data_IF_480162264550
#
_entry.id   IF_480162264550
#
_cell.length_a   1.000
_cell.length_b   1.000
_cell.length_c   1.000
_cell.angle_alpha   90.00
_cell.angle_beta   90.00
_cell.angle_gamma   90.00
#
_symmetry.space_group_name_H-M   'P 1'
#
loop_
_entity.id
_entity.type
_entity.pdbx_description
1 polymer ?
#
# COMPACT_ATOMS: atom_id res chain seq x y z
N UNK A 1 53.47 38.14 -53.43
CA UNK A 1 52.28 37.64 -53.76
C UNK A 1 51.43 36.75 -52.96
N UNK A 2 50.43 37.53 -52.04
CA UNK A 2 49.69 36.44 -51.03
C UNK A 2 48.81 36.48 -51.40
N UNK A 3 47.99 35.13 -51.71
CA UNK A 3 46.63 34.66 -51.69
C UNK A 3 46.02 34.90 -50.54
N UNK A 4 44.98 35.54 -50.50
CA UNK A 4 43.74 35.56 -49.38
C UNK A 4 43.40 34.22 -48.86
N UNK A 5 43.46 33.83 -47.59
CA UNK A 5 42.76 32.82 -47.23
C UNK A 5 41.17 32.88 -47.06
N UNK A 6 40.17 32.21 -48.08
CA UNK A 6 38.24 32.54 -48.27
C UNK A 6 38.12 31.78 -46.65
N UNK A 7 37.87 32.38 -46.16
CA UNK A 7 37.22 31.86 -44.76
C UNK A 7 36.06 31.24 -45.18
N UNK A 8 35.48 29.63 -44.88
CA UNK A 8 34.12 29.74 -44.82
C UNK A 8 32.73 30.00 -43.65
N UNK A 9 31.68 30.09 -44.52
CA UNK A 9 31.09 30.53 -43.46
C UNK A 9 30.56 29.42 -42.35
N UNK A 10 31.32 29.27 -40.98
CA UNK A 10 30.61 28.50 -40.10
C UNK A 10 28.89 28.56 -40.08
N UNK A 11 28.04 27.62 -40.43
CA UNK A 11 27.17 27.36 -40.28
C UNK A 11 26.59 27.61 -38.86
N UNK A 12 25.97 28.32 -38.63
CA UNK A 12 25.45 28.59 -37.06
C UNK A 12 24.64 27.30 -36.94
N UNK A 13 24.65 26.40 -36.25
CA UNK A 13 23.98 25.37 -35.87
C UNK A 13 22.80 25.98 -35.01
N UNK A 14 21.87 26.05 -35.19
CA UNK A 14 20.40 26.71 -35.00
C UNK A 14 20.29 25.74 -33.59
N UNK A 15 20.66 26.96 -32.47
CA UNK A 15 20.27 25.66 -30.83
C UNK A 15 18.98 25.07 -31.05
N UNK A 16 18.46 24.44 -31.53
CA UNK A 16 17.06 24.19 -31.49
C UNK A 16 16.81 24.41 -29.48
N UNK A 17 15.94 25.01 -29.03
CA UNK A 17 15.75 24.98 -27.77
C UNK A 17 14.87 24.67 -27.30
N UNK A 18 15.58 23.81 -25.94
CA UNK A 18 14.91 22.63 -24.99
C UNK A 18 13.75 22.79 -24.95
N UNK A 19 13.02 21.84 -25.79
CA UNK A 19 11.59 21.92 -26.16
C UNK A 19 11.10 21.08 -25.03
N UNK A 20 10.65 21.62 -23.38
CA UNK A 20 10.35 21.11 -22.82
C UNK A 20 9.00 20.27 -22.56
N UNK A 21 8.70 18.87 -21.95
CA UNK A 21 7.37 19.00 -22.16
C UNK A 21 6.75 19.22 -20.82
N UNK A 22 5.60 20.20 -21.16
CA UNK A 22 4.67 20.20 -20.11
C UNK A 22 3.43 19.15 -19.95
N UNK A 23 2.95 18.85 -18.89
CA UNK A 23 2.34 17.66 -18.39
C UNK A 23 1.86 17.92 -16.47
N UNK A 24 0.20 17.86 -16.40
CA UNK A 24 -0.78 17.04 -15.41
C UNK A 24 -0.98 16.09 -15.58
N UNK A 25 -1.14 15.44 -14.07
CA UNK A 25 -1.67 14.13 -13.95
C UNK A 25 -3.26 14.23 -13.10
N UNK A 26 -4.08 14.45 -13.59
CA UNK A 26 -5.37 14.90 -13.27
C UNK A 26 -6.09 13.61 -12.69
N UNK A 27 -6.22 12.66 -12.60
CA UNK A 27 -6.18 11.38 -12.14
C UNK A 27 -5.26 10.23 -12.07
N UNK A 28 -5.19 9.63 -11.07
CA UNK A 28 -4.00 8.58 -10.30
C UNK A 28 -5.18 7.56 -9.72
N UNK A 29 -5.65 6.40 -9.86
CA UNK A 29 -6.46 5.25 -9.31
C UNK A 29 -5.85 4.12 -9.40
N UNK A 30 -6.03 3.21 -8.47
CA UNK A 30 -5.54 2.06 -8.42
C UNK A 30 -6.53 0.99 -7.97
N UNK A 31 -7.53 -0.40 -8.63
CA UNK A 31 -8.12 -0.80 -8.06
C UNK A 31 -8.06 -2.21 -8.58
N UNK A 32 -7.52 -2.76 -7.64
CA UNK A 32 -7.05 -4.15 -7.52
C UNK A 32 -5.67 -4.35 -8.42
N UNK A 33 -5.44 -4.73 -9.48
CA UNK A 33 -4.51 -4.83 -10.14
C UNK A 33 -4.19 -3.68 -11.30
N UNK A 34 -5.30 -3.11 -11.68
CA UNK A 34 -5.92 -2.26 -12.79
C UNK A 34 -4.61 -0.44 -12.26
N UNK A 35 -4.34 0.08 -12.86
CA UNK A 35 -3.88 1.37 -13.03
C UNK A 35 -4.67 2.00 -14.20
N UNK A 36 -4.50 3.32 -13.76
CA UNK A 36 -5.61 3.92 -14.36
C UNK A 36 -5.10 5.29 -14.03
N UNK A 37 -4.76 6.27 -15.47
CA UNK A 37 -4.20 7.26 -15.32
C UNK A 37 -4.66 8.62 -16.11
N UNK A 38 -5.34 9.82 -16.21
CA UNK A 38 -5.29 10.53 -17.06
C UNK A 38 -4.83 12.00 -16.96
N UNK A 39 -4.87 13.18 -18.04
CA UNK A 39 -4.27 13.68 -17.65
C UNK A 39 -3.88 15.11 -19.20
N UNK A 40 -3.23 15.65 -19.14
CA UNK A 40 -2.03 16.48 -20.21
C UNK A 40 -1.25 16.22 -20.76
N UNK A 41 -0.22 15.90 -21.47
CA UNK A 41 1.41 16.32 -21.86
C UNK A 41 1.27 16.42 -22.87
N UNK A 42 1.94 17.84 -23.70
CA UNK A 42 2.46 18.29 -24.44
C UNK A 42 3.98 18.99 -24.62
N UNK A 43 4.43 19.32 -25.58
CA UNK A 43 5.77 19.58 -25.83
C UNK A 43 5.48 20.93 -25.98
N UNK A 44 6.39 21.97 -25.33
CA UNK A 44 5.72 22.89 -25.09
C UNK A 44 6.35 24.18 -26.51
N UNK A 45 5.36 24.81 -27.47
CA UNK A 45 5.59 25.23 -28.71
C UNK A 45 5.63 24.72 -29.77
N UNK A 46 4.67 23.38 -29.68
CA UNK A 46 4.68 22.15 -30.37
C UNK A 46 3.43 21.75 -30.79
N UNK A 47 2.80 21.77 -32.05
CA UNK A 47 1.59 21.89 -32.09
C UNK A 47 1.25 20.25 -31.91
N UNK A 48 -0.10 19.85 -31.82
CA UNK A 48 -0.71 18.69 -31.30
C UNK A 48 -1.73 18.05 -31.86
N UNK A 49 -1.26 18.56 -33.41
CA UNK A 49 -2.04 17.76 -34.64
C UNK A 49 -1.70 16.34 -34.43
N UNK A 50 -0.41 16.19 -34.66
CA UNK A 50 -0.01 14.86 -34.94
C UNK A 50 1.31 14.49 -33.42
N UNK A 51 0.23 14.18 -32.83
CA UNK A 51 1.31 13.99 -31.38
C UNK A 51 1.09 12.52 -30.88
N UNK A 52 2.15 12.01 -30.90
CA UNK A 52 2.19 10.58 -30.45
C UNK A 52 2.61 10.68 -28.65
N UNK A 53 2.21 9.93 -27.89
CA UNK A 53 2.05 9.66 -26.50
C UNK A 53 2.14 8.09 -26.15
N UNK A 54 3.19 7.94 -24.98
CA UNK A 54 3.19 6.57 -24.74
C UNK A 54 3.53 6.79 -23.29
N UNK A 55 2.80 5.55 -22.56
CA UNK A 55 3.30 5.33 -21.09
C UNK A 55 4.59 4.84 -21.14
N UNK A 56 5.32 5.35 -20.29
CA UNK A 56 6.52 4.47 -19.94
C UNK A 56 7.01 4.03 -18.20
N UNK A 57 6.78 2.55 -18.45
CA UNK A 57 7.16 1.92 -17.05
C UNK A 57 8.50 1.30 -17.03
N UNK A 58 9.06 2.08 -15.66
CA UNK A 58 10.38 1.73 -16.07
C UNK A 58 10.79 1.21 -14.40
N UNK A 59 11.30 -0.12 -14.26
CA UNK A 59 11.63 -0.76 -13.22
C UNK A 59 13.38 0.15 -12.75
N UNK A 60 13.34 0.85 -11.46
CA UNK A 60 14.38 1.59 -10.68
C UNK A 60 15.84 0.76 -10.95
N UNK A 61 15.80 -0.54 -10.36
CA UNK A 61 16.73 -1.39 -9.90
C UNK A 61 17.57 -1.71 -11.38
N UNK A 62 16.63 -2.43 -12.42
CA UNK A 62 17.22 -2.85 -13.05
C UNK A 62 17.02 -2.97 -14.68
N UNK A 63 16.37 -1.28 -14.57
CA UNK A 63 16.57 -0.30 -15.75
C UNK A 63 15.06 -1.15 -16.72
N UNK A 64 14.33 -2.23 -16.76
CA UNK A 64 13.77 -3.09 -17.13
C UNK A 64 11.94 -1.87 -17.57
N UNK A 65 11.94 -1.87 -19.29
CA UNK A 65 11.02 -0.97 -19.45
C UNK A 65 9.87 -1.18 -20.16
N UNK A 66 9.06 -1.04 -20.33
CA UNK A 66 7.68 -1.59 -21.00
C UNK A 66 7.06 -0.11 -21.46
N UNK A 67 6.87 -0.13 -22.41
CA UNK A 67 5.86 1.16 -23.20
C UNK A 67 4.39 0.77 -23.66
N UNK A 68 3.35 1.47 -23.32
CA UNK A 68 2.33 0.97 -23.40
C UNK A 68 1.29 2.14 -23.90
N UNK A 69 0.76 1.93 -24.87
CA UNK A 69 -0.30 3.18 -25.88
C UNK A 69 -1.05 4.02 -25.02
N UNK A 70 -1.62 5.32 -24.92
CA UNK A 70 -2.17 5.58 -24.38
C UNK A 70 -3.73 6.30 -25.21
N UNK A 71 -4.41 6.28 -24.65
CA UNK A 71 -5.85 6.91 -25.79
C UNK A 71 -5.88 8.95 -25.67
N UNK A 72 -5.56 9.44 -26.98
CA UNK A 72 -5.86 11.12 -26.75
C UNK A 72 -7.26 11.34 -26.50
N UNK A 73 -7.86 12.20 -25.87
CA UNK A 73 -8.20 12.96 -25.91
C UNK A 73 -8.21 14.56 -25.71
N UNK A 74 -9.19 15.15 -26.11
CA UNK A 74 -9.43 16.53 -25.52
C UNK A 74 -9.54 17.02 -24.43
N UNK A 75 -8.49 18.45 -24.30
CA UNK A 75 -7.95 18.88 -23.01
C UNK A 75 -8.69 19.91 -22.88
N UNK A 76 -9.56 20.63 -22.89
CA UNK A 76 -10.27 21.96 -23.14
C UNK A 76 -10.00 22.84 -22.50
N UNK A 77 -9.49 22.21 -21.20
CA UNK A 77 -8.39 23.33 -20.20
C UNK A 77 -6.97 23.97 -20.63
N UNK A 78 -6.83 23.40 -21.63
CA UNK A 78 -5.39 23.80 -22.63
C UNK A 78 -5.95 24.75 -23.51
N UNK A 79 -7.24 25.56 -24.08
CA UNK A 79 -7.18 26.45 -24.86
C UNK A 79 -6.73 27.48 -25.17
N UNK A 80 -7.08 28.50 -25.41
CA UNK A 80 -6.46 29.95 -26.23
C UNK A 80 -5.61 30.56 -24.84
N UNK A 81 -5.51 30.31 -23.88
CA UNK A 81 -4.59 30.82 -22.36
C UNK A 81 -3.28 30.63 -22.91
N UNK A 82 -2.86 29.53 -23.46
CA UNK A 82 -1.81 28.78 -23.39
C UNK A 82 -0.67 29.71 -24.44
N UNK A 83 0.12 29.99 -24.18
CA UNK A 83 1.21 31.25 -25.49
C UNK A 83 0.68 31.82 -26.31
N UNK A 84 -0.93 32.25 -25.39
CA UNK A 84 -1.67 33.55 -26.65
C UNK A 84 -2.15 32.62 -26.96
N UNK A 85 -2.77 31.80 -27.70
CA UNK A 85 -3.20 30.85 -28.40
C UNK A 85 -2.05 30.44 -30.12
N UNK A 86 -0.97 30.69 -29.63
CA UNK A 86 -0.19 30.46 -31.11
C UNK A 86 -0.08 29.38 -31.62
N UNK A 87 0.02 28.38 -30.31
CA UNK A 87 -0.32 26.58 -30.72
C UNK A 87 -1.51 26.02 -30.02
N UNK A 88 -1.50 24.71 -30.67
CA UNK A 88 -3.05 24.28 -30.22
C UNK A 88 -2.46 23.26 -29.47
N UNK A 89 -3.05 23.02 -28.03
CA UNK A 89 -2.94 21.71 -27.83
C UNK A 89 -4.41 20.89 -26.86
N UNK A 90 -5.07 21.32 -27.84
CA UNK A 90 -6.35 20.55 -27.82
C UNK A 90 -6.43 18.92 -27.98
N UNK A 91 -4.91 18.38 -28.73
CA UNK A 91 -4.95 16.79 -28.52
C UNK A 91 -3.94 16.63 -27.42
N UNK A 92 -3.67 17.36 -26.55
CA UNK A 92 -2.51 17.51 -25.41
C UNK A 92 -3.25 16.22 -24.19
N UNK A 93 -4.57 16.14 -23.96
CA UNK A 93 -4.95 15.02 -23.02
C UNK A 93 -5.18 13.49 -23.62
N UNK A 94 -4.31 13.17 -22.22
CA UNK A 94 -4.34 11.47 -22.28
C UNK A 94 -5.26 10.70 -21.45
N UNK A 95 -5.42 9.16 -21.81
CA UNK A 95 -6.00 8.31 -21.13
C UNK A 95 -4.96 7.06 -21.11
N UNK A 96 -4.89 6.40 -20.10
CA UNK A 96 -3.79 5.08 -19.90
C UNK A 96 -4.84 4.19 -18.60
N UNK A 97 -4.45 3.27 -19.08
CA UNK A 97 -5.00 1.96 -18.38
C UNK A 97 -4.15 0.70 -18.55
N UNK A 98 -3.81 0.27 -17.88
CA UNK A 98 -3.46 -1.36 -18.13
C UNK A 98 -3.55 -1.79 -16.38
N UNK A 99 -2.78 -3.18 -16.82
CA UNK A 99 -3.20 -4.40 -15.60
C UNK A 99 -1.57 -5.02 -15.62
N UNK A 100 -1.54 -4.41 -13.66
CA UNK A 100 0.20 -4.72 -13.44
C UNK A 100 0.15 -6.31 -13.62
N UNK A 101 -0.53 -7.68 -13.91
CA UNK A 101 -0.95 -8.85 -13.94
C UNK A 101 -0.30 -9.18 -15.34
N UNK A 102 -0.59 -8.03 -16.20
CA UNK A 102 -0.79 -8.67 -17.76
C UNK A 102 0.20 -7.42 -18.78
N UNK A 103 0.99 -6.19 -18.25
CA UNK A 103 1.34 -6.05 -18.65
C UNK A 103 3.11 -5.89 -19.60
N UNK A 104 3.66 -6.90 -19.02
CA UNK A 104 5.23 -7.45 -19.60
C UNK A 104 4.76 -8.45 -20.88
N UNK A 105 3.75 -7.92 -21.81
CA UNK A 105 3.29 -8.92 -23.32
C UNK A 105 2.77 -10.13 -22.47
N UNK A 106 1.97 -9.79 -21.60
CA UNK A 106 0.53 -10.94 -21.08
C UNK A 106 1.11 -11.93 -19.16
N UNK A 107 2.67 -10.75 -19.49
CA UNK A 107 2.88 -11.00 -17.94
C UNK A 107 2.81 -10.35 -16.89
N UNK A 108 2.95 -10.56 -15.33
CA UNK A 108 2.95 -9.89 -14.72
C UNK A 108 4.45 -8.88 -14.39
N UNK A 109 4.18 -7.80 -14.05
CA UNK A 109 5.31 -7.17 -13.32
C UNK A 109 6.18 -7.83 -12.26
N UNK A 110 7.36 -7.59 -12.44
CA UNK A 110 8.02 -8.05 -10.97
C UNK A 110 8.28 -7.21 -10.10
N UNK A 111 8.27 -7.32 -8.87
CA UNK A 111 8.38 -7.11 -7.70
C UNK A 111 9.52 -6.04 -7.85
N UNK A 112 9.50 -4.54 -7.08
CA UNK A 112 10.03 -3.74 -7.82
C UNK A 112 9.31 -2.14 -7.71
N UNK A 113 10.21 -1.13 -7.71
CA UNK A 113 10.00 0.24 -7.92
C UNK A 113 10.00 1.02 -9.16
N UNK A 114 8.54 0.89 -9.86
CA UNK A 114 8.25 1.71 -11.00
C UNK A 114 7.93 2.58 -11.26
N UNK A 115 8.96 3.77 -11.90
CA UNK A 115 8.61 4.86 -12.00
C UNK A 115 7.42 4.97 -13.39
N UNK A 116 6.90 5.92 -13.30
CA UNK A 116 6.13 6.27 -14.49
C UNK A 116 6.16 7.67 -14.94
N UNK A 117 6.06 7.84 -16.35
CA UNK A 117 6.78 8.68 -17.41
C UNK A 117 5.74 8.58 -18.46
N UNK A 118 5.90 9.93 -19.01
CA UNK A 118 5.33 9.87 -20.46
C UNK A 118 6.71 9.88 -21.53
N UNK A 119 6.08 9.38 -22.73
CA UNK A 119 6.99 9.92 -23.87
C UNK A 119 6.26 10.58 -24.88
N UNK A 120 6.59 11.51 -25.05
CA UNK A 120 5.72 12.72 -25.98
C UNK A 120 6.38 12.86 -27.18
N UNK A 121 5.64 12.59 -28.37
CA UNK A 121 6.22 12.60 -29.52
C UNK A 121 5.91 14.01 -30.48
N UNK A 122 6.34 14.53 -31.22
CA UNK A 122 5.40 15.38 -32.10
C UNK A 122 6.99 16.50 -33.31
N UNK A 123 6.28 15.94 -34.72
CA UNK A 123 7.00 17.11 -35.74
C UNK A 123 8.81 16.42 -35.48
N UNK A 124 8.72 15.04 -35.53
CA UNK A 124 10.04 14.14 -35.35
C UNK A 124 11.17 14.70 -34.14
N UNK A 125 10.23 15.76 -33.10
CA UNK A 125 11.04 15.80 -31.83
C UNK A 125 10.10 14.40 -30.94
N UNK A 126 10.86 14.25 -29.66
CA UNK A 126 10.37 13.08 -28.82
C UNK A 126 11.38 13.39 -27.57
N UNK A 127 10.25 13.50 -26.27
CA UNK A 127 10.89 13.79 -24.88
C UNK A 127 9.98 12.98 -23.63
N UNK A 128 10.92 12.43 -23.00
CA UNK A 128 10.33 11.40 -22.04
C UNK A 128 10.47 12.35 -20.73
N UNK A 129 9.23 11.97 -19.84
CA UNK A 129 8.97 12.72 -18.62
C UNK A 129 8.64 11.98 -17.38
N UNK A 130 9.09 12.49 -16.26
CA UNK A 130 8.47 11.87 -15.39
C UNK A 130 7.29 12.42 -15.32
N UNK A 131 6.03 11.61 -14.87
CA UNK A 131 4.86 11.96 -14.58
C UNK A 131 4.17 12.35 -13.45
N UNK A 132 3.95 13.22 -13.24
CA UNK A 132 3.27 13.85 -11.51
C UNK A 132 2.30 14.71 -11.50
N UNK A 133 1.74 15.17 -10.46
CA UNK A 133 0.93 15.91 -9.81
C UNK A 133 1.91 17.30 -9.73
N UNK A 134 1.35 18.62 -10.77
CA UNK A 134 1.95 19.69 -10.48
C UNK A 134 1.69 20.50 -9.03
N UNK A 135 -0.09 19.86 -8.14
CA UNK A 135 -0.11 20.53 -7.36
C UNK A 135 1.02 20.41 -5.95
N UNK A 136 2.11 20.87 -5.91
CA UNK A 136 3.04 20.44 -4.41
C UNK A 136 2.31 20.91 -3.59
N UNK A 137 1.31 21.78 -2.85
CA UNK A 137 0.12 22.65 -2.29
C UNK A 137 -0.46 21.32 -1.11
N UNK A 138 -0.76 19.76 -1.67
CA UNK A 138 -1.27 18.74 -1.06
C UNK A 138 0.36 18.10 -0.75
N UNK A 139 0.44 18.25 0.49
CA UNK A 139 1.30 17.23 1.09
C UNK A 139 1.02 15.86 0.61
N UNK A 140 1.72 15.35 -0.05
CA UNK A 140 1.29 14.13 -0.94
C UNK A 140 0.77 13.13 0.33
N UNK A 141 -0.64 12.86 0.26
CA UNK A 141 -1.48 11.62 0.88
C UNK A 141 -0.43 10.82 1.15
N UNK A 142 -1.19 10.33 2.50
CA UNK A 142 -0.58 9.15 2.94
C UNK A 142 -0.70 8.18 1.72
N UNK A 143 0.60 7.27 1.43
CA UNK A 143 0.73 6.21 -0.06
C UNK A 143 -0.29 4.92 0.74
N UNK A 144 -1.53 5.01 0.31
CA UNK A 144 -2.54 3.67 0.09
C UNK A 144 -1.94 2.69 -0.41
N UNK A 145 -1.49 2.05 0.38
CA UNK A 145 -0.77 0.46 0.72
C UNK A 145 -1.78 -0.59 0.48
N UNK A 146 -2.28 -1.64 -0.53
CA UNK A 146 -2.91 -2.29 -0.80
C UNK A 146 -2.59 -3.80 -0.91
N UNK A 147 -3.44 -4.50 -0.23
CA UNK A 147 -2.71 -6.15 -0.66
C UNK A 147 -3.95 -6.69 -1.38
N UNK A 148 -3.48 -6.84 -2.66
CA UNK A 148 -4.18 -7.47 -4.37
C UNK A 148 -3.85 -8.70 -4.31
N UNK A 149 -4.91 -9.40 -5.03
CA UNK A 149 -5.19 -10.73 -5.65
C UNK A 149 -4.34 -10.84 -6.93
N UNK A 150 -3.30 -11.41 -7.37
CA UNK A 150 -2.61 -11.41 -8.59
C UNK A 150 -2.31 -12.61 -9.04
N UNK A 151 -2.13 -13.02 -10.12
CA UNK A 151 -1.99 -14.25 -10.64
C UNK A 151 -0.62 -14.58 -10.09
N UNK A 152 0.46 -14.14 -9.38
CA UNK A 152 1.60 -14.35 -8.71
C UNK A 152 1.07 -14.67 -7.09
N UNK A 153 -0.28 -14.53 -6.64
CA UNK A 153 -1.04 -14.95 -5.43
C UNK A 153 -0.68 -13.52 -4.88
N UNK A 154 -1.34 -13.48 -3.15
CA UNK A 154 -1.20 -12.33 -2.80
C UNK A 154 -0.17 -11.02 -2.83
N UNK A 155 -0.13 -10.26 -3.15
CA UNK A 155 0.84 -8.92 -3.48
C UNK A 155 0.79 -7.52 -2.57
N UNK A 156 1.58 -6.98 -2.02
CA UNK A 156 1.43 -5.12 -2.11
C UNK A 156 1.45 -4.88 -2.89
N UNK A 157 0.58 -3.53 -3.06
CA UNK A 157 0.92 -2.77 -4.20
C UNK A 157 0.46 -1.49 -4.00
N UNK A 158 1.31 -0.63 -4.37
CA UNK A 158 1.13 0.82 -3.94
C UNK A 158 1.33 2.07 -4.60
N UNK A 159 0.42 2.52 -5.16
CA UNK A 159 0.42 4.03 -6.08
C UNK A 159 0.52 4.91 -5.45
N UNK A 160 1.97 6.01 -5.29
CA UNK A 160 1.95 7.01 -4.42
C UNK A 160 3.14 7.81 -5.40
N UNK A 161 2.78 8.99 -5.05
CA UNK A 161 3.99 10.14 -5.26
C UNK A 161 5.20 10.44 -4.67
N UNK A 162 6.23 10.64 -5.13
CA UNK A 162 7.57 10.79 -4.85
C UNK A 162 7.81 12.03 -4.15
N UNK A 163 8.21 12.23 -3.13
CA UNK A 163 9.04 13.55 -2.25
C UNK A 163 10.16 13.81 -2.82
N UNK A 164 10.62 15.07 -3.55
CA UNK A 164 9.86 16.12 -3.63
C UNK A 164 8.97 16.67 -4.75
N UNK A 165 9.26 15.40 -6.06
CA UNK A 165 9.10 15.95 -7.27
C UNK A 165 7.35 15.33 -7.10
N UNK A 166 6.62 15.23 -6.48
CA UNK A 166 5.48 14.74 -7.07
C UNK A 166 5.06 13.63 -7.97
N UNK A 167 5.83 12.80 -8.17
CA UNK A 167 6.49 11.89 -9.51
C UNK A 167 5.64 10.29 -9.26
N UNK A 168 4.72 10.49 -10.08
CA UNK A 168 4.07 8.70 -9.77
C UNK A 168 5.02 7.49 -9.61
N UNK A 169 5.00 6.36 -8.85
CA UNK A 169 5.86 5.42 -8.48
C UNK A 169 4.58 4.12 -8.08
N UNK A 170 4.90 2.92 -8.89
CA UNK A 170 4.02 1.71 -8.41
C UNK A 170 5.35 0.99 -6.90
N UNK A 171 5.17 0.81 -6.31
CA UNK A 171 5.71 0.14 -5.07
C UNK A 171 4.94 -1.42 -5.31
N UNK A 172 5.64 -2.61 -6.05
CA UNK A 172 5.41 -3.77 -5.67
C UNK A 172 6.25 -4.72 -4.92
N UNK A 173 5.68 -5.70 -4.07
CA UNK A 173 6.22 -6.48 -3.23
C UNK A 173 7.13 -5.58 -2.10
N UNK A 174 6.54 -4.55 -1.70
CA UNK A 174 6.65 -4.23 0.07
C UNK A 174 8.13 -3.38 -0.17
N UNK A 175 8.69 -2.83 -1.06
CA UNK A 175 10.50 -2.40 -1.38
C UNK A 175 10.67 -0.92 -0.55
N UNK A 176 9.28 -0.31 -0.49
CA UNK A 176 9.64 1.45 -0.46
C UNK A 176 8.35 0.82 1.08
N UNK A 177 7.11 0.32 1.12
CA UNK A 177 6.19 0.74 1.93
C UNK A 177 5.46 -0.64 2.40
N UNK A 178 6.59 -1.39 3.26
CA UNK A 178 5.97 -2.73 4.05
C UNK A 178 4.90 -2.15 4.42
N UNK A 179 3.98 -3.50 4.44
CA UNK A 179 2.66 -3.65 4.94
C UNK A 179 2.45 -3.99 6.15
N UNK A 180 3.30 -4.38 7.48
CA UNK A 180 4.17 -4.70 8.71
C UNK A 180 3.31 -2.97 8.97
N UNK A 181 4.32 -1.78 8.62
CA UNK A 181 4.14 -0.61 9.29
C UNK A 181 3.14 -0.06 9.10
N UNK A 182 1.94 -0.64 8.56
CA UNK A 182 0.82 -0.59 7.97
C UNK A 182 -0.23 -1.10 9.66
N UNK A 183 0.29 -2.01 10.66
CA UNK A 183 -0.68 -2.16 11.53
C UNK A 183 0.15 -1.66 12.62
N UNK A 184 -1.00 -1.33 13.60
CA UNK A 184 -0.30 -0.96 14.79
C UNK A 184 -1.71 -1.90 16.03
N UNK A 185 -1.07 -2.19 17.02
CA UNK A 185 -2.10 -2.68 18.36
C UNK A 185 -2.18 -1.48 18.93
N UNK A 186 -3.73 -1.49 19.20
CA UNK A 186 -3.92 -0.51 20.54
C UNK A 186 -4.12 -1.09 21.96
N UNK A 187 -5.10 -1.82 22.35
CA UNK A 187 -5.61 -2.07 23.38
C UNK A 187 -5.84 -4.08 23.70
N UNK A 188 -5.47 -4.40 24.82
CA UNK A 188 -5.60 -6.13 24.84
C UNK A 188 -6.47 -5.42 26.29
N UNK A 189 -7.55 -5.64 26.45
CA UNK A 189 -8.32 -5.80 27.82
C UNK A 189 -9.87 -7.09 27.83
N UNK A 190 -10.49 -7.23 28.72
CA UNK A 190 -11.63 -7.87 28.64
C UNK A 190 -12.85 -7.00 27.95
N UNK A 191 -13.92 -7.54 27.25
CA UNK A 191 -15.08 -7.54 26.89
C UNK A 191 -15.86 -6.74 27.69
N UNK A 192 -16.23 -5.37 28.52
CA UNK A 192 -17.02 -5.19 29.90
C UNK A 192 -18.38 -5.93 30.00
N UNK A 193 -18.72 -6.21 28.46
CA UNK A 193 -20.48 -7.55 28.82
C UNK A 193 -19.85 -8.91 28.81
N UNK A 194 -18.82 -9.18 28.41
CA UNK A 194 -18.64 -10.37 28.25
C UNK A 194 -17.27 -11.01 29.08
N UNK A 195 -16.88 -10.86 30.09
CA UNK A 195 -15.84 -11.28 30.91
C UNK A 195 -14.93 -12.25 30.58
N UNK A 196 -15.62 -13.32 29.83
CA UNK A 196 -14.62 -14.30 29.33
C UNK A 196 -14.52 -13.94 27.80
N UNK A 197 -14.29 -12.83 27.33
CA UNK A 197 -13.93 -12.79 25.99
C UNK A 197 -13.11 -11.41 25.76
N UNK A 198 -11.99 -11.86 25.49
CA UNK A 198 -10.85 -10.77 25.26
C UNK A 198 -10.38 -10.31 23.95
N UNK A 199 -10.94 -8.80 24.09
CA UNK A 199 -10.60 -7.85 22.64
C UNK A 199 -8.80 -7.25 23.17
N UNK A 200 -8.76 -7.87 21.54
CA UNK A 200 -7.51 -7.17 21.33
C UNK A 200 -7.71 -6.48 20.32
N UNK A 201 -7.29 -4.99 20.08
CA UNK A 201 -7.37 -3.49 19.15
C UNK A 201 -6.21 -3.41 18.63
N UNK A 202 -6.72 -2.86 17.66
CA UNK A 202 -5.41 -2.11 16.59
C UNK A 202 -5.90 -1.33 15.55
N UNK A 203 -4.78 -0.67 15.54
CA UNK A 203 -5.31 0.08 13.65
C UNK A 203 -4.68 -0.32 12.40
N UNK A 204 -5.39 -0.80 11.49
CA UNK A 204 -4.79 -1.25 10.08
C UNK A 204 -4.62 -0.46 9.20
N UNK A 205 -4.15 1.15 8.50
CA UNK A 205 -4.23 1.59 7.70
C UNK A 205 -3.77 1.45 6.47
N UNK A 206 -4.14 0.45 6.02
CA UNK A 206 -4.22 -0.45 4.47
C UNK A 206 -5.26 0.22 3.90
N UNK A 207 -4.99 0.65 2.63
CA UNK A 207 -6.18 0.71 2.05
C UNK A 207 -7.19 0.25 1.46
N UNK A 208 -6.64 -1.06 1.12
CA UNK A 208 -7.27 -2.48 0.92
C UNK A 208 -6.99 -3.38 1.00
N UNK A 209 -7.14 -4.53 1.58
CA UNK A 209 -7.07 -6.15 1.68
C UNK A 209 -7.83 -7.07 1.28
N UNK A 210 -8.06 -8.45 1.62
CA UNK A 210 -8.72 -9.32 0.88
C UNK A 210 -9.29 -9.69 2.50
N UNK A 211 -11.10 -9.29 2.71
CA UNK A 211 -11.90 -9.78 3.69
C UNK A 211 -11.46 -11.12 4.23
N UNK A 212 -11.47 -11.48 6.10
CA UNK A 212 -11.17 -11.98 6.83
C UNK A 212 -9.02 -12.40 6.45
N UNK A 213 -8.52 -11.98 5.58
CA UNK A 213 -6.96 -11.75 5.58
C UNK A 213 -6.09 -11.33 7.13
N UNK A 214 -6.91 -10.55 7.71
CA UNK A 214 -6.36 -10.30 9.02
C UNK A 214 -6.83 -10.97 10.32
N UNK A 215 -6.31 -11.73 10.98
CA UNK A 215 -6.46 -12.83 11.74
C UNK A 215 -5.21 -12.78 13.06
N UNK A 216 -6.10 -13.37 13.79
CA UNK A 216 -4.47 -13.86 15.02
C UNK A 216 -5.02 -15.09 15.51
N UNK A 217 -3.71 -15.52 15.51
CA UNK A 217 -3.33 -16.76 15.82
C UNK A 217 -2.83 -16.85 17.45
N UNK A 218 -3.66 -17.87 17.95
CA UNK A 218 -3.31 -18.58 19.32
C UNK A 218 -2.34 -19.55 19.28
N UNK A 219 -1.05 -20.26 19.33
CA UNK A 219 -0.83 -21.50 19.52
C UNK A 219 -0.44 -21.73 21.26
N UNK A 220 -0.99 -23.01 21.64
CA UNK A 220 -0.88 -23.36 23.01
C UNK A 220 0.70 -23.89 22.89
N UNK A 221 1.27 -23.53 23.93
CA UNK A 221 2.58 -24.01 23.74
C UNK A 221 2.58 -25.64 25.11
N UNK A 222 1.48 -25.56 25.44
CA UNK A 222 1.87 -27.06 26.20
C UNK A 222 0.87 -28.38 25.97
N UNK A 223 0.26 -27.68 24.41
CA UNK A 223 -0.28 -29.26 24.04
C UNK A 223 0.41 -28.94 22.13
N UNK A 224 1.20 -29.51 21.97
CA UNK A 224 1.99 -29.84 20.30
C UNK A 224 0.75 -29.74 19.52
N UNK A 225 0.66 -28.67 18.73
CA UNK A 225 -0.49 -28.46 17.38
C UNK A 225 -1.59 -27.93 17.84
N UNK A 226 -1.93 -27.84 18.87
CA UNK A 226 -3.30 -26.77 18.95
C UNK A 226 -3.00 -25.52 19.06
N UNK A 227 -3.92 -25.11 17.87
CA UNK A 227 -4.05 -23.56 17.66
C UNK A 227 -5.47 -23.36 17.67
N UNK A 228 -5.96 -21.91 17.44
CA UNK A 228 -6.95 -21.45 17.43
C UNK A 228 -6.82 -20.00 16.47
N UNK A 229 -8.19 -19.65 16.29
CA UNK A 229 -7.75 -18.61 15.25
C UNK A 229 -8.98 -17.97 14.95
N UNK A 230 -8.75 -16.33 14.94
CA UNK A 230 -9.65 -15.91 15.28
C UNK A 230 -9.58 -14.81 14.45
N UNK A 231 -10.85 -14.01 13.47
CA UNK A 231 -10.64 -13.09 12.43
C UNK A 231 -11.06 -11.68 13.22
N UNK A 232 -10.07 -10.97 12.48
CA UNK A 232 -10.57 -9.30 13.08
C UNK A 232 -11.41 -8.78 12.21
N UNK A 233 -12.36 -7.98 13.05
CA UNK A 233 -13.39 -7.27 12.53
C UNK A 233 -13.00 -5.62 12.36
N UNK A 234 -13.61 -5.08 11.23
CA UNK A 234 -13.04 -4.06 10.92
C UNK A 234 -14.42 -3.30 10.40
N UNK A 235 -14.93 -2.17 10.98
CA UNK A 235 -15.73 -1.40 10.80
C UNK A 235 -15.74 -0.57 9.26
N UNK A 236 -17.01 -0.90 7.93
CA UNK A 236 -16.65 -0.45 6.36
C UNK A 236 -16.29 0.78 6.45
N UNK A 237 -15.54 2.03 7.13
CA UNK A 237 -14.91 2.88 7.28
C UNK A 237 -13.79 3.51 8.11
N UNK A 238 -13.62 2.69 8.81
CA UNK A 238 -13.24 2.71 9.84
C UNK A 238 -11.16 1.99 9.87
N UNK A 239 -9.72 2.51 10.59
CA UNK A 239 -8.32 2.13 10.45
C UNK A 239 -8.79 0.91 11.31
N UNK A 240 -9.52 1.30 12.37
CA UNK A 240 -9.50 0.02 13.59
C UNK A 240 -10.03 -1.02 13.64
N UNK A 241 -9.33 -1.97 14.03
CA UNK A 241 -9.65 -3.39 13.98
C UNK A 241 -9.92 -4.29 15.37
N UNK A 242 -10.74 -5.27 15.22
CA UNK A 242 -11.11 -5.66 16.99
C UNK A 242 -10.67 -7.13 16.54
N UNK A 243 -10.64 -7.97 17.32
CA UNK A 243 -10.41 -9.45 17.33
C UNK A 243 -11.14 -9.19 18.95
N UNK A 244 -11.96 -10.39 19.00
CA UNK A 244 -13.01 -11.08 19.54
C UNK A 244 -12.13 -12.45 19.93
N UNK A 245 -11.90 -12.77 20.87
CA UNK A 245 -11.18 -14.13 21.53
C UNK A 245 -11.61 -14.65 23.02
N UNK A 246 -13.05 -15.55 22.36
CA UNK A 246 -13.90 -16.29 23.37
C UNK A 246 -12.67 -17.42 24.04
N UNK A 247 -12.34 -17.40 25.43
CA UNK A 247 -11.52 -17.72 25.87
C UNK A 247 -12.22 -19.10 26.73
N UNK A 248 -12.95 -18.65 26.91
CA UNK A 248 -13.88 -20.33 27.25
C UNK A 248 -13.47 -21.62 26.07
N UNK A 249 -13.43 -21.24 24.64
CA UNK A 249 -13.01 -21.90 23.36
C UNK A 249 -11.91 -22.55 23.42
N UNK A 250 -10.73 -22.01 24.51
CA UNK A 250 -9.20 -22.51 24.65
C UNK A 250 -9.28 -23.27 25.27
N UNK A 251 -8.36 -24.50 25.29
CA UNK A 251 -7.91 -25.55 25.67
C UNK A 251 -7.02 -25.26 27.01
N UNK A 252 -6.85 -26.38 28.28
CA UNK A 252 -5.97 -25.50 29.35
C UNK A 252 -4.23 -25.39 28.59
N UNK A 253 -3.62 -24.45 29.13
CA UNK A 253 -2.29 -24.07 28.30
C UNK A 253 -1.61 -22.97 29.07
N UNK A 254 -0.69 -22.68 28.43
CA UNK A 254 -0.31 -21.36 28.04
C UNK A 254 0.14 -21.39 26.62
N UNK A 255 -1.06 -20.03 26.34
CA UNK A 255 -1.07 -19.73 24.42
C UNK A 255 -0.43 -18.78 24.26
N UNK A 256 0.54 -18.67 23.85
CA UNK A 256 1.33 -17.18 22.75
C UNK A 256 0.17 -16.80 21.69
N UNK A 257 0.91 -15.60 21.17
CA UNK A 257 -0.39 -14.99 19.73
C UNK A 257 0.59 -14.30 19.27
N UNK A 258 0.45 -14.04 17.88
CA UNK A 258 0.72 -13.67 16.70
C UNK A 258 -0.63 -12.83 16.17
N UNK A 259 -0.59 -11.55 15.33
CA UNK A 259 -1.44 -11.53 14.33
C UNK A 259 -0.64 -11.69 12.76
N UNK A 260 -1.52 -11.79 12.20
CA UNK A 260 -1.46 -12.78 10.49
C UNK A 260 -2.19 -11.65 9.70
N UNK A 261 -1.47 -11.55 8.45
CA UNK A 261 -1.91 -10.67 7.25
C UNK A 261 -1.56 -11.85 6.12
N UNK A 262 -2.10 -12.56 5.99
CA UNK A 262 -1.62 -13.50 4.80
C UNK A 262 -0.75 -13.98 5.62
N UNK A 263 0.51 -14.05 4.64
CA UNK A 263 1.95 -14.83 5.44
C UNK A 263 2.54 -13.97 6.11
N UNK A 264 2.41 -12.44 5.70
CA UNK A 264 3.00 -11.95 7.05
C UNK A 264 2.42 -12.05 8.66
N UNK A 265 3.50 -12.00 9.21
CA UNK A 265 3.68 -12.06 11.21
C UNK A 265 4.18 -11.08 11.63
N UNK A 266 3.02 -10.21 12.77
CA UNK A 266 3.05 -9.46 13.45
C UNK A 266 3.17 -10.11 15.37
N UNK A 267 4.15 -10.64 15.47
CA UNK A 267 3.84 -11.35 17.51
C UNK A 267 3.04 -9.90 17.96
N UNK A 268 1.76 -10.17 19.03
CA UNK A 268 1.02 -9.61 19.21
C UNK A 268 1.71 -9.20 20.76
N UNK A 269 1.63 -7.93 21.66
CA UNK A 269 2.59 -7.47 22.63
C UNK A 269 2.26 -7.98 23.41
N UNK A 270 2.70 -7.54 24.24
CA UNK A 270 2.52 -8.37 26.08
C UNK A 270 1.37 -7.63 26.66
N UNK A 271 0.15 -8.30 27.40
CA UNK A 271 -0.91 -7.74 28.10
C UNK A 271 -0.74 -7.21 28.31
N UNK A 272 -1.38 -5.77 28.86
CA UNK A 272 -0.75 -5.11 30.35
C UNK A 272 -1.25 -5.55 31.70
N UNK A 273 -0.29 -5.48 32.34
CA UNK A 273 0.22 -5.84 33.90
C UNK A 273 -1.46 -6.00 34.46
N UNK A 274 -2.02 -4.72 34.35
CA UNK A 274 -3.34 -4.45 35.27
C UNK A 274 -4.57 -5.41 34.63
N UNK A 275 -4.41 -6.53 33.27
CA UNK A 275 -5.05 -6.89 33.14
C UNK A 275 -5.84 -8.48 34.33
N UNK A 276 -6.40 -8.53 34.84
CA UNK A 276 -6.68 -9.35 35.61
C UNK A 276 -7.38 -10.56 35.12
N UNK A 277 -7.20 -11.80 36.15
CA UNK A 277 -7.92 -13.03 35.09
C UNK A 277 -9.49 -13.16 34.93
N UNK A 278 -9.85 -13.37 34.01
CA UNK A 278 -11.30 -13.95 33.84
C UNK A 278 -11.74 -14.84 34.12
N UNK A 279 -12.75 -15.28 35.10
CA UNK A 279 -13.07 -16.52 36.00
C UNK A 279 -14.40 -17.02 35.35
N UNK A 280 -14.70 -18.66 35.13
CA UNK A 280 -15.83 -18.81 34.98
C UNK A 280 -16.49 -20.09 35.00
N UNK A 281 -17.68 -20.82 35.57
CA UNK A 281 -17.41 -22.18 35.63
C UNK A 281 -18.08 -22.77 34.01
N UNK A 282 -17.46 -24.39 34.69
CA UNK A 282 -17.54 -25.32 33.45
C UNK A 282 -18.36 -26.57 34.71
N UNK A 283 -18.91 -27.33 34.18
CA UNK A 283 -19.36 -28.56 34.70
C UNK A 283 -18.03 -29.58 35.25
N UNK A 284 -16.56 -29.16 34.88
CA UNK A 284 -15.76 -29.51 35.44
C UNK A 284 -15.01 -28.72 36.72
N UNK A 285 -15.46 -27.57 37.00
CA UNK A 285 -15.20 -26.98 38.27
C UNK A 285 -14.80 -25.06 38.13
N UNK A 286 -14.45 -24.42 38.95
CA UNK A 286 -13.80 -22.69 38.36
C UNK A 286 -12.83 -22.86 37.22
N UNK A 287 -12.60 -22.16 36.27
CA UNK A 287 -11.52 -22.02 35.27
C UNK A 287 -11.39 -20.63 34.98
N UNK A 288 -9.77 -21.06 34.98
CA UNK A 288 -9.38 -18.85 34.70
C UNK A 288 -8.65 -18.68 33.38
N UNK A 289 -8.66 -17.60 32.73
CA UNK A 289 -7.85 -17.20 31.71
C UNK A 289 -7.22 -16.14 32.30
N UNK A 290 -5.69 -15.52 32.33
CA UNK A 290 -5.37 -14.80 33.19
C UNK A 290 -3.98 -14.51 32.01
N UNK A 291 -3.52 -13.12 31.60
CA UNK A 291 -2.10 -12.98 31.28
C UNK A 291 -0.85 -13.36 32.01
N UNK A 292 0.30 -14.04 31.56
CA UNK A 292 1.55 -14.19 31.97
C UNK A 292 2.47 -13.32 31.11
N UNK A 293 3.66 -13.05 32.13
CA UNK A 293 4.84 -12.33 31.79
C UNK A 293 5.58 -13.32 31.18
N UNK A 294 6.48 -12.78 30.40
CA UNK A 294 7.51 -13.62 29.38
C UNK A 294 8.74 -12.51 29.46
N UNK A 295 9.80 -13.38 29.45
CA UNK A 295 11.50 -12.95 29.73
C UNK A 295 11.74 -12.47 28.54
N UNK A 296 10.98 -12.63 26.95
CA UNK A 296 11.09 -12.11 25.81
C UNK A 296 9.87 -11.16 25.40
N UNK A 297 9.18 -10.87 26.24
CA UNK A 297 7.73 -10.10 26.12
C UNK A 297 6.95 -10.68 25.29
N UNK A 298 5.82 -10.19 24.71
CA UNK A 298 4.92 -10.77 23.70
C UNK A 298 3.63 -11.15 24.14
N UNK A 299 2.45 -11.76 24.00
CA UNK A 299 1.22 -12.04 24.63
C UNK A 299 1.86 -13.68 24.98
N UNK A 300 0.97 -13.61 26.06
CA UNK A 300 1.25 -14.58 26.95
C UNK A 300 -0.17 -14.80 27.75
N UNK A 301 -0.97 -15.91 27.38
CA UNK A 301 -1.99 -16.28 28.22
C UNK A 301 -2.03 -17.68 28.58
N UNK A 302 -2.85 -17.61 29.92
CA UNK A 302 -2.39 -18.90 30.64
C UNK A 302 -4.21 -19.66 30.75
N UNK A 303 -4.56 -20.43 30.10
CA UNK A 303 -6.20 -20.92 30.66
C UNK A 303 -5.83 -22.16 31.33
N UNK A 304 -6.93 -22.46 32.50
CA UNK A 304 -6.58 -23.58 33.23
C UNK A 304 -7.68 -23.61 33.95
N UNK A 305 -7.68 -24.55 34.86
CA UNK A 305 -8.56 -24.92 36.25
C UNK A 305 -8.05 -24.39 37.59
N UNK A 306 -8.79 -23.47 38.23
CA UNK A 306 -8.70 -23.52 39.81
C UNK A 306 -8.68 -24.86 40.09
N UNK A 307 -7.30 -25.36 41.36
CA UNK A 307 -7.16 -25.96 42.21
C UNK A 307 -8.45 -26.04 43.13
N UNK A 308 -8.12 -26.80 44.02
CA UNK A 308 -8.79 -26.99 45.39
C UNK A 308 -8.70 -25.68 46.11
N UNK A 309 -7.78 -25.57 46.53
CA UNK A 309 -7.12 -24.10 47.16
C UNK A 309 -7.40 -23.14 46.94
N UNK A 310 -7.66 -22.75 45.88
CA UNK A 310 -8.01 -21.28 44.88
C UNK A 310 -9.86 -21.30 44.70
N UNK A 311 -10.65 -22.71 44.86
CA UNK A 311 -12.09 -22.32 44.92
C UNK A 311 -12.63 -21.88 46.63
N UNK A 312 -11.27 -22.33 47.29
CA UNK A 312 -11.47 -21.53 48.93
C UNK A 312 -11.70 -20.40 49.31
N UNK A 313 -10.71 -19.88 48.44
CA UNK A 313 -10.53 -18.31 48.33
C UNK A 313 -11.15 -17.38 47.55
N UNK A 314 -12.01 -18.37 45.94
CA UNK A 314 -13.05 -17.62 45.70
C UNK A 314 -14.32 -17.51 46.64
N UNK A 315 -14.74 -18.34 47.18
CA UNK A 315 -15.84 -18.94 48.06
C UNK A 315 -15.58 -17.84 49.35
N UNK A 316 -14.29 -17.06 49.44
CA UNK A 316 -14.21 -16.02 51.10
C UNK A 316 -14.75 -15.03 49.95
N UNK A 317 -14.23 -14.84 49.33
CA UNK A 317 -14.35 -13.35 48.60
C UNK A 317 -12.93 -12.24 48.97
N UNK A 318 -11.94 -13.39 49.07
CA UNK A 318 -10.23 -13.46 48.96
C UNK A 318 -9.39 -13.28 47.46
#
# INVERSE_FOLDING_TARGET
>A
MTVPETASPRRRETEIPETEVRHHVSRAELRGTRVRLAGYAYLHRVETHEVTTELVLRERETGTEYRLPVTHTVSPCLGADEDEGRYSYEKAGFEAAFDIDTVAGGSPLDDGLWDISLSVGAQGLAREVRIGSRRADRLPGRPDVRITETVRGRRAVTLYTTVPYGNYTIDLGERKHPVLKRLAFGDIRWHAGRPTELLITGRCTLGAYPRGALTVHLRNEDAEGATAVFPAVRPAHGEQFTVHVPVTELAPGVWSGELRLGERVLPLPQPPKKLGAAKWWRRSGLWYAKPVSRSGGGFALRVGRTGKAGLVRAAVGL
#
